data_IF_132419938239
#
_entry.id   IF_132419938239
#
_cell.length_a   1.000
_cell.length_b   1.000
_cell.length_c   1.000
_cell.angle_alpha   90.00
_cell.angle_beta   90.00
_cell.angle_gamma   90.00
#
_symmetry.space_group_name_H-M   'P 1'
#
loop_
_entity.id
_entity.type
_entity.pdbx_description
1 polymer ?
#
# COMPACT_ATOMS: atom_id res chain seq x y z
N UNK A 1 6.61 6.71 3.83
CA UNK A 1 6.57 5.02 3.57
C UNK A 1 4.98 4.76 2.87
N UNK A 2 4.54 4.56 4.39
CA UNK A 2 3.42 3.95 4.77
C UNK A 2 2.46 5.11 3.86
N UNK A 3 2.40 6.64 4.40
CA UNK A 3 1.30 7.54 3.66
C UNK A 3 1.51 7.44 2.05
N UNK A 4 2.76 7.52 1.71
CA UNK A 4 2.59 7.54 0.17
C UNK A 4 2.41 6.81 -0.65
N UNK A 5 2.16 5.05 0.30
CA UNK A 5 1.47 4.01 -0.27
C UNK A 5 -0.06 3.77 -0.45
N UNK A 6 -0.55 4.39 0.96
CA UNK A 6 -1.68 4.76 0.91
C UNK A 6 -2.32 5.63 0.15
N UNK A 7 -1.76 6.56 -0.05
CA UNK A 7 -2.06 7.74 -1.60
C UNK A 7 -1.98 7.16 -2.87
N UNK A 8 -1.13 6.06 -3.32
CA UNK A 8 -1.07 5.82 -4.31
C UNK A 8 -2.02 4.64 -4.17
N UNK A 9 -2.05 3.80 -3.50
CA UNK A 9 -3.80 3.01 -3.00
C UNK A 9 -4.99 3.67 -3.37
N UNK A 10 -5.32 4.94 -2.89
CA UNK A 10 -6.18 5.10 -2.81
C UNK A 10 -6.54 6.36 -4.16
N UNK A 11 -5.55 6.61 -5.08
CA UNK A 11 -5.77 7.15 -6.25
C UNK A 11 -6.02 8.57 -6.01
N UNK A 12 -5.21 9.60 -5.00
CA UNK A 12 -5.34 10.76 -4.18
C UNK A 12 -3.94 11.62 -5.15
N UNK A 13 -3.70 12.51 -6.24
CA UNK A 13 -3.15 12.65 -6.61
C UNK A 13 -2.20 13.77 -5.72
N UNK A 14 -2.82 14.75 -5.18
CA UNK A 14 -2.15 15.66 -4.27
C UNK A 14 -1.39 14.98 -3.15
N UNK A 15 -1.95 13.73 -2.97
CA UNK A 15 -1.36 13.15 -1.46
C UNK A 15 -0.06 12.22 -1.87
N UNK A 16 -0.41 11.97 -3.35
CA UNK A 16 0.94 11.16 -4.05
C UNK A 16 2.25 12.17 -3.80
N UNK A 17 1.55 13.49 -4.32
CA UNK A 17 2.85 14.34 -5.32
C UNK A 17 3.62 15.03 -3.32
N UNK A 18 2.39 15.51 -2.48
CA UNK A 18 2.99 15.53 -1.13
C UNK A 18 3.93 14.69 -0.39
N UNK A 19 3.08 13.01 -0.57
CA UNK A 19 4.10 12.40 0.36
C UNK A 19 5.18 11.70 -0.40
N UNK A 20 5.38 12.10 -1.71
CA UNK A 20 6.59 11.04 -2.25
C UNK A 20 7.74 12.72 -2.25
N UNK A 21 7.48 14.07 -2.17
CA UNK A 21 8.42 14.96 -2.06
C UNK A 21 9.10 14.83 -0.37
N UNK A 22 7.73 14.31 0.30
CA UNK A 22 8.32 14.03 2.15
C UNK A 22 9.35 13.23 1.98
N UNK A 23 9.11 11.75 1.44
CA UNK A 23 9.94 11.10 1.50
C UNK A 23 11.67 10.58 0.98
N UNK A 24 11.73 11.90 -0.20
CA UNK A 24 12.37 11.71 -0.88
C UNK A 24 13.53 12.72 -0.08
N UNK A 25 12.98 14.17 0.45
CA UNK A 25 13.50 14.81 1.43
C UNK A 25 14.12 14.27 2.59
N UNK A 26 13.12 12.87 3.00
CA UNK A 26 13.68 11.97 4.15
C UNK A 26 14.95 11.11 3.60
N UNK A 27 15.51 11.38 2.87
CA UNK A 27 16.71 10.13 2.26
C UNK A 27 16.25 9.14 1.30
N UNK A 28 15.07 8.84 0.74
CA UNK A 28 14.56 7.80 0.01
C UNK A 28 14.89 8.57 -1.47
N UNK A 29 16.28 7.34 -2.25
CA UNK A 29 16.36 7.75 -3.12
C UNK A 29 15.56 7.31 -4.37
N UNK A 30 15.84 7.28 -5.52
CA UNK A 30 15.02 7.20 -6.64
C UNK A 30 14.77 5.02 -6.97
N UNK A 31 15.94 4.67 -6.55
CA UNK A 31 15.84 3.33 -6.49
C UNK A 31 14.65 2.51 -5.47
N UNK A 32 15.36 2.97 -4.05
CA UNK A 32 14.27 2.36 -2.89
C UNK A 32 12.14 3.08 -3.34
N UNK A 33 12.70 3.99 -4.26
CA UNK A 33 10.99 4.25 -4.49
C UNK A 33 10.91 3.65 -5.62
N UNK A 34 11.65 2.87 -6.49
CA UNK A 34 11.14 1.97 -7.50
C UNK A 34 10.82 0.65 -6.99
N UNK A 35 11.73 0.15 -5.82
CA UNK A 35 10.87 -0.72 -5.36
C UNK A 35 9.76 -0.99 -4.44
N UNK A 36 9.33 0.22 -3.74
CA UNK A 36 8.14 0.49 -3.50
C UNK A 36 7.06 0.45 -4.23
N UNK A 37 7.22 1.29 -5.45
CA UNK A 37 6.27 1.35 -6.41
C UNK A 37 5.95 -0.09 -7.03
N UNK A 38 6.53 -0.98 -7.20
CA UNK A 38 6.97 -2.39 -7.38
C UNK A 38 5.94 -3.03 -6.24
N UNK A 39 6.06 -3.41 -5.07
CA UNK A 39 5.41 -3.99 -3.96
C UNK A 39 3.99 -3.39 -4.53
N UNK A 40 3.61 -2.17 -4.22
CA UNK A 40 2.30 -1.68 -4.27
C UNK A 40 1.97 -2.12 -6.06
N UNK A 41 2.44 -2.28 -6.74
CA UNK A 41 1.58 -3.11 -7.82
C UNK A 41 1.71 -4.14 -7.39
N UNK A 42 2.30 -5.43 -7.23
CA UNK A 42 2.17 -6.46 -6.81
C UNK A 42 0.88 -7.08 -6.51
N UNK A 43 1.24 -6.26 -4.91
CA UNK A 43 -0.04 -5.92 -3.47
C UNK A 43 -1.27 -5.86 -4.43
N UNK A 44 -1.70 -4.77 -4.66
CA UNK A 44 -2.76 -4.19 -5.44
C UNK A 44 -3.17 -5.44 -6.47
N UNK A 45 -2.21 -5.60 -7.46
CA UNK A 45 -3.10 -7.07 -8.39
C UNK A 45 -3.12 -8.41 -7.89
N UNK A 46 -2.59 -8.69 -6.44
CA UNK A 46 -2.81 -10.03 -5.69
C UNK A 46 -4.30 -9.35 -4.91
N UNK A 47 -4.54 -8.21 -4.51
CA UNK A 47 -5.67 -7.86 -3.69
C UNK A 47 -6.53 -7.99 -5.08
N UNK A 48 -7.04 -7.72 -5.76
CA UNK A 48 -7.58 -7.58 -7.16
C UNK A 48 -7.87 -8.92 -7.58
N UNK A 49 -7.39 -9.93 -7.77
CA UNK A 49 -7.00 -11.13 -7.55
C UNK A 49 -7.80 -12.14 -6.73
N UNK A 50 -7.45 -11.85 -5.21
CA UNK A 50 -8.23 -12.47 -4.46
C UNK A 50 -9.52 -12.01 -4.53
N UNK A 51 -10.47 -10.72 -4.63
CA UNK A 51 -11.49 -10.19 -4.64
C UNK A 51 -12.09 -10.99 -5.92
N UNK A 52 -11.69 -10.69 -7.07
CA UNK A 52 -12.26 -11.37 -8.22
C UNK A 52 -12.57 -12.69 -7.85
N UNK A 53 -11.82 -13.71 -7.07
CA UNK A 53 -11.83 -15.39 -6.81
C UNK A 53 -12.72 -15.30 -5.41
N UNK A 54 -13.38 -14.18 -4.79
CA UNK A 54 -14.22 -14.24 -3.66
C UNK A 54 -13.54 -15.08 -2.43
N UNK A 55 -12.40 -15.29 -2.46
CA UNK A 55 -11.80 -16.18 -1.96
C UNK A 55 -11.76 -16.23 -0.24
N UNK A 56 -12.13 -17.24 0.80
CA UNK A 56 -12.81 -17.18 1.92
C UNK A 56 -11.08 -17.02 2.99
N UNK A 57 -11.42 -16.01 3.84
CA UNK A 57 -10.43 -16.10 4.89
C UNK A 57 -10.45 -16.96 5.81
N UNK A 58 -9.51 -17.61 5.85
CA UNK A 58 -8.74 -18.91 6.93
C UNK A 58 -8.51 -18.44 8.06
N UNK A 59 -9.47 -17.50 8.72
CA UNK A 59 -9.33 -17.08 9.68
C UNK A 59 -10.41 -17.05 10.60
N UNK A 60 -9.65 -16.93 12.31
CA UNK A 60 -11.39 -17.14 13.42
C UNK A 60 -11.56 -15.66 13.51
N UNK A 61 -12.90 -15.17 13.33
CA UNK A 61 -13.12 -13.75 13.57
C UNK A 61 -12.49 -13.26 15.15
N UNK A 62 -11.62 -11.70 14.84
CA UNK A 62 -11.33 -11.23 15.56
C UNK A 62 -12.28 -10.27 16.03
N UNK A 63 -12.18 -10.64 17.81
CA UNK A 63 -12.56 -9.73 18.69
C UNK A 63 -12.12 -8.51 19.08
N UNK A 64 -10.98 -8.45 18.49
CA UNK A 64 -10.33 -6.92 19.30
C UNK A 64 -9.15 -7.31 20.34
N UNK A 65 -8.55 -6.44 20.48
CA UNK A 65 -7.80 -6.96 21.76
C UNK A 65 -8.15 -6.48 23.12
N UNK A 66 -8.66 -7.77 23.43
CA UNK A 66 -9.27 -8.13 24.80
C UNK A 66 -10.06 -9.27 24.49
N UNK A 67 -9.95 -9.92 25.41
CA UNK A 67 -11.18 -11.15 25.94
C UNK A 67 -10.36 -11.40 27.10
#
# INVERSE_FOLDING_TARGET
IIALTVSIMSGSNYCIDVYNAAVKNHGLDDEALTEIYAIIDIYSGLNRFNIGQQTKKDEKPWFGCGA
#
